data_IF_009515842648
#
_entry.id   IF_009515842648
#
_cell.length_a   1.000
_cell.length_b   1.000
_cell.length_c   1.000
_cell.angle_alpha   90.00
_cell.angle_beta   90.00
_cell.angle_gamma   90.00
#
_symmetry.space_group_name_H-M   'P 1'
#
loop_
_entity.id
_entity.type
_entity.pdbx_description
1 polymer ?
#
# COMPACT_ATOMS: atom_id res chain seq x y z
N UNK A 1 13.29 46.76 -45.39
CA UNK A 1 12.56 47.03 -43.88
C UNK A 1 13.33 45.80 -42.72
N UNK A 2 13.86 46.18 -42.12
CA UNK A 2 14.48 45.11 -41.23
C UNK A 2 13.82 45.32 -39.66
N UNK A 3 14.12 44.30 -39.14
CA UNK A 3 12.91 44.10 -37.63
C UNK A 3 14.06 44.08 -36.37
N UNK A 4 14.28 45.20 -35.76
CA UNK A 4 15.56 44.67 -34.72
C UNK A 4 15.26 43.51 -33.65
N UNK A 5 16.39 42.54 -33.03
CA UNK A 5 16.07 41.71 -32.27
C UNK A 5 16.88 42.42 -30.77
N UNK A 6 15.77 42.44 -30.01
CA UNK A 6 15.77 42.57 -28.55
C UNK A 6 15.76 41.75 -27.95
N UNK A 7 17.47 41.44 -27.03
CA UNK A 7 17.57 40.30 -25.93
C UNK A 7 17.47 41.28 -24.93
N UNK A 8 16.75 41.03 -23.79
CA UNK A 8 17.05 41.31 -22.25
C UNK A 8 16.98 40.29 -21.52
N UNK A 9 17.65 39.76 -20.95
CA UNK A 9 17.88 38.80 -19.53
C UNK A 9 17.88 39.66 -18.68
N UNK A 10 16.65 39.98 -17.80
CA UNK A 10 17.11 40.75 -16.26
C UNK A 10 15.98 39.96 -15.49
N UNK A 11 16.68 39.46 -14.42
CA UNK A 11 16.35 38.89 -13.47
C UNK A 11 14.56 39.44 -12.33
N UNK A 12 13.37 39.01 -12.47
CA UNK A 12 12.73 39.60 -11.61
C UNK A 12 12.53 38.99 -10.49
N UNK A 13 12.35 40.24 -9.67
CA UNK A 13 12.60 40.47 -8.00
C UNK A 13 11.26 40.07 -7.33
N UNK A 14 11.46 39.03 -6.78
CA UNK A 14 10.43 38.13 -5.50
C UNK A 14 9.59 38.61 -4.53
N UNK A 15 9.70 40.36 -4.63
CA UNK A 15 8.82 41.14 -3.25
C UNK A 15 7.56 41.66 -4.25
N UNK A 16 7.25 41.69 -5.19
CA UNK A 16 5.52 42.26 -5.82
C UNK A 16 4.70 41.28 -5.58
N UNK A 17 4.90 40.01 -4.95
CA UNK A 17 3.96 39.26 -4.47
C UNK A 17 3.07 38.89 -3.58
N UNK A 18 4.02 39.75 -2.57
CA UNK A 18 3.14 39.77 -1.21
C UNK A 18 2.03 41.12 -0.68
N UNK A 19 1.98 41.66 -1.76
CA UNK A 19 0.97 42.71 -1.41
C UNK A 19 -0.17 42.69 -2.13
N UNK A 20 -0.59 41.49 -2.87
CA UNK A 20 -2.72 41.24 -3.62
C UNK A 20 -3.04 40.42 -2.05
N UNK A 21 -2.86 40.02 -0.92
CA UNK A 21 -3.87 39.01 0.17
C UNK A 21 -4.76 40.37 0.57
N UNK A 22 -4.76 41.08 0.30
CA UNK A 22 -6.04 42.17 1.21
C UNK A 22 -7.01 42.66 0.15
N UNK A 23 -7.74 42.11 0.04
CA UNK A 23 -9.43 42.28 -1.31
C UNK A 23 -9.51 41.80 -2.00
N UNK A 24 -10.87 41.42 -1.47
CA UNK A 24 -12.27 41.42 -1.64
C UNK A 24 -13.29 40.41 -1.19
N UNK A 25 -14.10 40.34 -0.22
CA UNK A 25 -15.40 39.85 0.61
C UNK A 25 -16.28 40.19 -0.30
N UNK A 26 -17.47 39.44 -0.74
CA UNK A 26 -18.93 39.43 -1.07
C UNK A 26 -19.41 39.88 -2.43
N UNK A 27 -19.87 38.81 -3.38
CA UNK A 27 -21.16 39.04 -3.69
C UNK A 27 -21.86 37.93 -4.08
N UNK A 28 -22.95 37.53 -3.98
CA UNK A 28 -24.01 36.72 -4.21
C UNK A 28 -24.37 36.60 -5.88
N UNK A 29 -23.88 35.28 -6.21
CA UNK A 29 -25.55 34.89 -6.80
C UNK A 29 -25.12 33.36 -7.33
N UNK A 30 -26.77 33.08 -7.74
CA UNK A 30 -27.64 31.79 -7.62
C UNK A 30 -26.87 31.46 -8.78
N UNK A 31 -27.18 29.78 -8.97
CA UNK A 31 -27.31 28.88 -10.37
C UNK A 31 -25.55 28.35 -10.91
N UNK A 32 -26.14 27.62 -11.42
CA UNK A 32 -25.68 25.95 -11.14
C UNK A 32 -24.91 25.14 -11.57
N UNK A 33 -24.03 24.19 -10.70
CA UNK A 33 -22.33 24.10 -10.69
C UNK A 33 -22.58 22.91 -12.26
N UNK A 34 -22.16 23.10 -13.68
CA UNK A 34 -21.02 22.18 -13.78
C UNK A 34 -19.88 22.94 -14.16
N UNK A 35 -18.86 22.08 -13.33
CA UNK A 35 -17.59 21.97 -14.07
C UNK A 35 -16.55 22.00 -13.57
N UNK A 36 -16.10 20.76 -14.62
CA UNK A 36 -14.19 20.30 -14.49
C UNK A 36 -13.33 20.85 -13.95
N UNK A 37 -12.45 20.39 -13.02
CA UNK A 37 -11.07 21.09 -13.58
C UNK A 37 -10.70 22.02 -12.69
N UNK A 38 -9.59 21.90 -11.84
CA UNK A 38 -8.67 22.28 -11.25
C UNK A 38 -8.59 22.45 -9.41
N UNK A 39 -8.32 21.72 -9.10
CA UNK A 39 -7.59 21.67 -7.75
C UNK A 39 -5.51 21.50 -8.19
N UNK A 40 -5.28 22.81 -7.90
CA UNK A 40 -3.73 22.95 -7.89
C UNK A 40 -3.27 22.91 -6.18
N UNK A 41 -2.09 21.64 -6.12
CA UNK A 41 -1.64 22.05 -4.90
C UNK A 41 -1.08 22.50 -3.66
N UNK A 42 -1.80 21.88 -2.75
CA UNK A 42 -1.10 22.19 -1.70
C UNK A 42 -1.39 20.77 -0.91
N UNK A 43 -0.61 20.23 -0.25
CA UNK A 43 -0.03 19.07 1.35
C UNK A 43 0.18 17.61 0.52
N UNK A 44 0.91 18.10 -0.42
CA UNK A 44 2.02 16.78 -0.34
C UNK A 44 3.22 16.88 1.22
N UNK A 45 2.58 16.27 1.98
CA UNK A 45 4.02 15.65 3.02
C UNK A 45 4.32 14.52 2.52
N UNK A 46 5.55 14.10 2.67
CA UNK A 46 5.84 13.00 2.31
C UNK A 46 5.47 11.70 3.08
N UNK A 47 5.32 10.97 2.52
CA UNK A 47 4.77 9.27 3.15
C UNK A 47 6.42 9.40 3.11
N UNK A 48 7.60 9.53 3.86
CA UNK A 48 8.10 8.33 4.26
C UNK A 48 7.94 6.87 4.12
N UNK A 49 8.36 6.13 3.68
CA UNK A 49 9.08 4.33 3.57
C UNK A 49 8.97 4.45 5.00
N UNK A 50 7.63 4.18 5.71
CA UNK A 50 7.64 3.48 6.79
C UNK A 50 8.17 1.76 6.92
N UNK A 51 9.53 1.79 6.84
CA UNK A 51 10.26 -0.10 6.95
C UNK A 51 8.76 -0.36 8.05
N UNK A 52 7.95 -1.15 7.29
CA UNK A 52 6.85 -2.13 8.82
C UNK A 52 8.15 -3.50 8.76
N UNK A 53 8.99 -3.74 9.62
CA UNK A 53 9.82 -4.71 9.33
C UNK A 53 8.59 -6.08 10.56
N UNK A 54 7.77 -6.43 9.67
CA UNK A 54 7.15 -7.95 9.68
C UNK A 54 8.01 -9.02 10.40
N UNK A 55 8.83 -8.74 11.63
CA UNK A 55 9.01 -9.88 12.56
C UNK A 55 8.14 -10.65 12.59
N UNK A 56 7.99 -12.01 11.62
CA UNK A 56 6.80 -12.77 11.93
C UNK A 56 7.18 -14.30 11.07
N UNK A 57 8.45 -14.42 11.19
CA UNK A 57 9.14 -16.26 10.91
C UNK A 57 9.18 -16.47 12.05
N UNK A 58 7.86 -17.22 12.28
CA UNK A 58 7.95 -18.18 13.27
C UNK A 58 8.35 -19.65 12.59
N UNK A 59 9.88 -20.31 13.21
CA UNK A 59 10.29 -21.26 12.81
C UNK A 59 9.52 -22.37 12.34
N UNK A 60 10.22 -23.08 11.14
CA UNK A 60 9.77 -24.54 11.16
C UNK A 60 10.48 -25.40 12.88
N UNK A 61 10.36 -26.23 13.49
CA UNK A 61 10.79 -26.83 14.46
C UNK A 61 10.90 -27.70 13.86
N UNK A 62 11.79 -28.44 13.23
CA UNK A 62 12.35 -29.92 12.88
C UNK A 62 13.84 -30.28 14.45
N UNK A 63 13.06 -31.15 15.08
CA UNK A 63 13.21 -31.92 16.58
C UNK A 63 14.21 -33.24 15.48
N UNK A 64 15.15 -32.75 16.33
CA UNK A 64 16.49 -34.26 15.90
C UNK A 64 17.53 -34.19 17.41
N UNK A 65 16.76 -34.74 18.66
CA UNK A 65 17.76 -35.05 19.58
C UNK A 65 18.78 -36.16 18.68
N UNK A 66 20.37 -35.53 19.28
CA UNK A 66 21.60 -36.52 18.92
C UNK A 66 22.48 -35.53 19.72
N UNK A 67 23.45 -36.58 21.10
CA UNK A 67 23.99 -36.31 22.04
C UNK A 67 25.19 -36.24 20.98
N UNK A 68 26.17 -35.92 21.22
CA UNK A 68 27.57 -36.23 20.81
C UNK A 68 29.06 -34.92 20.71
N UNK A 69 30.08 -35.01 21.22
CA UNK A 69 31.55 -34.46 21.06
C UNK A 69 31.87 -33.49 20.39
N UNK A 70 32.69 -32.83 20.95
CA UNK A 70 33.39 -31.91 20.92
C UNK A 70 34.81 -32.40 19.72
N UNK A 71 34.60 -31.97 18.22
CA UNK A 71 36.14 -32.15 16.98
C UNK A 71 35.96 -30.81 16.68
N UNK A 72 36.86 -30.13 17.03
CA UNK A 72 37.48 -29.13 16.56
C UNK A 72 37.82 -29.13 14.89
N UNK A 73 36.96 -29.38 14.31
CA UNK A 73 37.26 -29.04 12.54
C UNK A 73 37.22 -27.86 11.96
N UNK A 74 38.33 -27.57 11.60
CA UNK A 74 38.63 -26.12 10.50
C UNK A 74 37.73 -25.54 9.77
N UNK A 75 37.23 -24.63 10.31
CA UNK A 75 36.09 -23.68 9.84
C UNK A 75 36.62 -23.57 8.35
N UNK A 76 36.13 -24.32 7.12
CA UNK A 76 36.22 -23.91 5.74
C UNK A 76 35.39 -22.47 5.41
N UNK A 77 36.44 -21.48 4.63
CA UNK A 77 36.19 -20.18 4.38
C UNK A 77 34.55 -20.22 3.88
N UNK A 78 33.68 -19.75 4.28
CA UNK A 78 32.24 -19.55 3.55
C UNK A 78 32.45 -18.75 2.71
N UNK A 79 32.16 -18.87 1.04
CA UNK A 79 31.51 -18.05 0.38
C UNK A 79 30.71 -16.72 0.44
N UNK A 80 31.39 -15.88 0.91
CA UNK A 80 30.31 -14.20 0.82
C UNK A 80 29.77 -13.87 0.02
N UNK A 81 30.45 -14.28 -1.45
CA UNK A 81 29.71 -13.76 -2.45
C UNK A 81 28.14 -14.69 -3.31
N UNK A 82 28.44 -15.53 -2.62
CA UNK A 82 26.74 -16.43 -2.90
C UNK A 82 25.89 -16.05 -2.09
N UNK A 83 26.15 -15.59 -0.94
CA UNK A 83 24.58 -15.30 0.04
C UNK A 83 24.36 -14.04 -0.33
N UNK A 84 25.48 -12.92 -0.52
CA UNK A 84 25.03 -11.43 -1.52
C UNK A 84 24.15 -11.70 -2.35
N UNK A 85 24.55 -12.43 -3.58
CA UNK A 85 23.68 -12.19 -4.77
C UNK A 85 22.32 -13.03 -4.86
N UNK A 86 22.37 -13.77 -3.55
CA UNK A 86 20.83 -14.71 -2.76
C UNK A 86 20.20 -13.53 -2.21
N UNK A 87 20.78 -12.31 -1.68
CA UNK A 87 20.31 -11.22 -0.97
C UNK A 87 19.71 -10.43 -1.99
N UNK A 88 20.43 -10.13 -2.88
CA UNK A 88 20.05 -8.86 -4.15
C UNK A 88 19.06 -9.32 -5.04
N UNK A 89 18.75 -10.83 -5.05
CA UNK A 89 17.90 -11.21 -6.16
C UNK A 89 16.47 -11.30 -5.17
N UNK A 90 16.95 -11.45 -3.83
CA UNK A 90 15.41 -11.77 -2.83
C UNK A 90 14.78 -10.24 -2.91
N UNK A 91 15.80 -9.33 -2.89
CA UNK A 91 15.39 -7.86 -2.73
C UNK A 91 14.74 -7.50 -4.00
N UNK A 92 15.54 -8.11 -5.48
CA UNK A 92 14.17 -6.99 -6.56
C UNK A 92 13.46 -7.90 -6.84
N UNK A 93 13.10 -9.12 -6.38
CA UNK A 93 12.03 -9.67 -6.51
C UNK A 93 10.91 -9.14 -5.80
N UNK A 94 11.10 -8.65 -4.73
CA UNK A 94 10.03 -7.90 -3.46
C UNK A 94 9.23 -6.64 -4.09
N UNK A 95 10.81 -6.01 -5.11
CA UNK A 95 10.72 -4.48 -5.51
C UNK A 95 9.73 -4.72 -6.68
N UNK A 96 10.01 -5.61 -7.46
CA UNK A 96 8.93 -6.00 -8.43
C UNK A 96 7.85 -6.27 -8.06
N UNK A 97 7.69 -6.94 -6.94
CA UNK A 97 6.12 -7.04 -6.28
C UNK A 97 5.29 -6.47 -5.54
N UNK A 98 6.01 -5.17 -4.68
CA UNK A 98 5.61 -4.03 -4.37
C UNK A 98 5.12 -3.07 -5.52
N UNK A 99 6.39 -2.81 -6.74
CA UNK A 99 5.95 -1.86 -7.98
C UNK A 99 4.50 -2.51 -8.82
N UNK A 100 4.32 -4.04 -8.98
CA UNK A 100 3.36 -4.26 -9.40
C UNK A 100 1.82 -3.93 -8.65
N UNK A 101 2.35 -3.74 -7.27
CA UNK A 101 1.04 -4.01 -6.45
C UNK A 101 0.84 -1.60 -6.32
N UNK A 102 1.65 -1.13 -6.60
CA UNK A 102 1.33 0.18 -6.78
C UNK A 102 1.18 0.67 -7.90
N UNK A 103 1.24 -0.31 -8.94
CA UNK A 103 0.86 0.30 -10.60
C UNK A 103 -0.22 -0.11 -10.32
N UNK A 104 -1.13 -1.12 -9.80
CA UNK A 104 -2.46 -1.37 -9.78
C UNK A 104 -3.47 0.14 -9.44
N UNK A 105 -2.43 -0.05 -7.60
CA UNK A 105 -3.08 1.09 -6.57
C UNK A 105 -3.28 2.81 -7.83
N UNK A 106 -2.26 2.81 -9.24
CA UNK A 106 -2.45 4.18 -9.43
C UNK A 106 -3.53 4.05 -10.51
N UNK A 107 -3.88 2.57 -10.86
CA UNK A 107 -5.17 2.60 -11.73
C UNK A 107 -6.50 3.48 -11.52
N UNK A 108 -6.54 3.11 -10.44
CA UNK A 108 -7.76 3.87 -9.29
C UNK A 108 -7.90 5.23 -9.24
N UNK A 109 -6.78 5.83 -9.71
CA UNK A 109 -6.41 7.67 -9.31
C UNK A 109 -6.39 7.97 -10.71
N UNK A 110 -6.11 7.15 -11.67
CA UNK A 110 -5.24 7.82 -12.81
C UNK A 110 -5.69 6.96 -14.31
N UNK A 111 -5.66 7.45 -14.89
CA UNK A 111 -6.20 6.66 -16.35
C UNK A 111 -4.59 6.09 -16.86
N UNK A 112 -4.61 5.08 -17.26
CA UNK A 112 -3.70 4.19 -17.97
C UNK A 112 -2.52 4.97 -18.61
N UNK A 113 -3.03 5.90 -18.73
CA UNK A 113 -2.08 7.01 -20.21
C UNK A 113 -1.31 7.89 -19.21
N UNK A 114 -1.85 8.49 -18.15
CA UNK A 114 -1.13 8.87 -17.17
C UNK A 114 0.30 9.06 -17.05
N UNK A 115 1.51 10.15 -17.25
CA UNK A 115 2.70 9.47 -16.65
C UNK A 115 2.95 8.89 -15.75
N UNK A 116 2.48 8.31 -14.32
CA UNK A 116 2.50 8.00 -13.17
C UNK A 116 2.67 6.57 -13.43
N UNK A 117 1.54 6.30 -13.93
CA UNK A 117 1.05 4.97 -14.65
C UNK A 117 2.25 4.50 -15.24
N UNK A 118 2.51 5.31 -16.54
CA UNK A 118 3.61 4.63 -17.50
C UNK A 118 4.67 4.66 -17.11
N UNK A 119 4.99 5.43 -15.83
CA UNK A 119 6.86 5.36 -15.89
C UNK A 119 6.31 4.02 -14.65
N UNK A 120 5.44 3.65 -13.46
CA UNK A 120 5.60 3.06 -13.03
C UNK A 120 6.01 0.78 -13.84
N UNK A 121 4.90 1.23 -14.90
CA UNK A 121 4.77 0.24 -15.67
C UNK A 121 6.50 0.25 -16.08
N UNK A 122 6.93 1.04 -16.82
CA UNK A 122 8.33 0.89 -17.61
C UNK A 122 9.43 0.66 -16.72
N UNK A 123 9.02 1.02 -14.88
CA UNK A 123 10.47 0.78 -14.57
C UNK A 123 9.92 -1.25 -13.86
N UNK A 124 8.32 -1.54 -13.98
CA UNK A 124 8.06 -3.00 -13.47
C UNK A 124 8.63 -3.54 -14.49
N UNK A 125 9.03 -3.64 -16.02
CA UNK A 125 9.63 -3.79 -17.29
C UNK A 125 10.95 -4.41 -17.38
N UNK A 126 11.68 -3.35 -16.88
CA UNK A 126 12.90 -2.85 -16.77
C UNK A 126 13.72 -3.63 -15.52
N UNK A 127 13.02 -3.86 -14.35
CA UNK A 127 12.93 -4.88 -12.88
C UNK A 127 12.82 -6.39 -13.27
N UNK A 128 11.67 -6.71 -14.17
CA UNK A 128 11.46 -7.96 -14.31
C UNK A 128 12.46 -8.62 -15.34
N UNK A 129 12.93 -7.84 -16.84
CA UNK A 129 14.23 -7.97 -17.57
C UNK A 129 15.31 -7.76 -16.75
N UNK A 130 15.93 -7.33 -15.86
CA UNK A 130 16.78 -7.73 -14.98
C UNK A 130 17.01 -9.01 -13.99
N UNK A 131 16.00 -9.22 -13.34
CA UNK A 131 15.40 -10.13 -12.56
C UNK A 131 15.90 -11.81 -13.69
N UNK A 132 15.22 -11.22 -14.49
CA UNK A 132 15.55 -12.65 -15.41
C UNK A 132 16.89 -12.90 -16.21
N UNK A 133 17.72 -11.69 -16.35
CA UNK A 133 19.12 -11.87 -16.49
C UNK A 133 20.00 -12.13 -15.39
N UNK A 134 19.57 -11.87 -14.09
CA UNK A 134 20.43 -12.50 -12.83
C UNK A 134 19.82 -13.66 -12.60
N UNK A 135 18.80 -14.34 -12.73
CA UNK A 135 18.16 -15.58 -12.57
C UNK A 135 17.34 -15.91 -13.80
N UNK A 136 17.75 -16.45 -14.39
CA UNK A 136 17.41 -17.37 -15.22
C UNK A 136 16.03 -18.36 -14.76
N UNK A 137 15.15 -17.91 -15.21
CA UNK A 137 13.84 -18.86 -14.83
C UNK A 137 13.02 -18.24 -13.64
N UNK A 138 13.42 -17.23 -13.38
CA UNK A 138 12.66 -16.13 -11.76
C UNK A 138 11.43 -16.36 -12.12
N UNK A 139 10.66 -16.55 -13.20
CA UNK A 139 9.59 -15.63 -13.13
C UNK A 139 8.06 -16.60 -12.73
N UNK A 140 8.48 -17.46 -12.63
CA UNK A 140 7.17 -18.30 -11.20
C UNK A 140 7.76 -17.62 -10.32
N UNK A 141 8.72 -17.31 -9.48
CA UNK A 141 9.11 -16.78 -7.82
C UNK A 141 8.63 -15.49 -7.96
N UNK A 142 8.89 -14.89 -9.39
CA UNK A 142 8.35 -13.24 -9.68
C UNK A 142 6.67 -13.34 -9.16
N UNK A 143 6.24 -14.00 -10.15
CA UNK A 143 4.70 -14.53 -10.36
C UNK A 143 4.38 -15.11 -8.61
N UNK A 144 4.55 -15.83 -8.14
CA UNK A 144 4.69 -15.92 -6.51
C UNK A 144 4.49 -14.88 -5.46
N UNK A 145 5.66 -14.23 -5.36
CA UNK A 145 5.95 -12.97 -5.02
C UNK A 145 4.73 -12.30 -5.03
N UNK A 146 4.47 -12.16 -6.48
CA UNK A 146 3.45 -10.68 -6.69
C UNK A 146 1.89 -11.21 -6.49
N UNK A 147 1.40 -12.30 -5.78
CA UNK A 147 0.57 -12.62 -5.43
C UNK A 147 0.15 -12.75 -3.84
N UNK A 148 1.42 -13.01 -3.37
CA UNK A 148 1.36 -12.98 -2.19
C UNK A 148 1.77 -11.20 -1.75
N UNK A 149 2.32 -10.29 -2.49
CA UNK A 149 2.09 -8.91 -2.12
C UNK A 149 0.53 -8.58 -2.79
N UNK A 150 0.22 -8.95 -3.57
CA UNK A 150 -1.27 -8.86 -3.58
C UNK A 150 -2.15 -9.17 -2.58
N UNK A 151 -2.20 -10.06 -2.28
CA UNK A 151 -3.33 -10.86 -1.18
C UNK A 151 -2.62 -10.32 0.23
N UNK A 152 -2.13 -9.47 0.32
CA UNK A 152 -1.36 -8.45 1.74
C UNK A 152 -2.31 -7.37 1.60
N UNK A 153 -1.79 -6.84 0.45
CA UNK A 153 -2.51 -5.56 -0.09
C UNK A 153 -4.15 -5.61 0.21
N UNK A 154 -4.64 -6.70 -0.51
CA UNK A 154 -5.99 -6.41 -0.36
C UNK A 154 -6.51 -7.15 1.05
N UNK A 155 -5.87 -7.71 1.75
CA UNK A 155 -6.29 -8.09 3.30
C UNK A 155 -6.18 -6.39 4.05
N UNK A 156 -5.04 -5.97 3.93
CA UNK A 156 -5.03 -4.16 4.06
C UNK A 156 -6.21 -3.36 4.42
N UNK A 157 -6.34 -3.45 2.66
CA UNK A 157 -7.32 -2.08 1.88
C UNK A 157 -8.60 -2.91 2.29
N UNK A 158 -8.85 -3.93 3.02
CA UNK A 158 -10.16 -4.11 3.23
C UNK A 158 -10.78 -4.41 4.96
N UNK A 159 -9.54 -4.25 5.22
CA UNK A 159 -9.40 -3.77 6.76
C UNK A 159 -9.54 -2.13 7.33
N UNK A 160 -9.17 -1.68 6.02
CA UNK A 160 -8.75 -0.12 6.02
C UNK A 160 -10.33 0.75 5.59
N UNK A 161 -11.10 -0.22 4.35
CA UNK A 161 -12.70 0.08 4.32
C UNK A 161 -13.44 0.34 5.64
N UNK A 162 -13.19 -0.83 6.27
CA UNK A 162 -14.05 -1.43 7.02
C UNK A 162 -13.99 -0.11 7.81
N UNK A 163 -12.90 -0.02 8.60
CA UNK A 163 -12.55 1.24 9.72
C UNK A 163 -13.26 2.30 8.93
N UNK A 164 -12.53 2.91 7.93
CA UNK A 164 -12.91 4.17 7.28
C UNK A 164 -14.94 4.22 7.27
N UNK A 165 -15.54 3.06 6.81
CA UNK A 165 -16.88 2.70 6.72
C UNK A 165 -17.70 2.91 7.87
N UNK A 166 -17.05 3.04 9.16
CA UNK A 166 -17.55 3.91 10.22
C UNK A 166 -17.80 4.84 10.57
N UNK A 167 -17.36 5.99 9.67
CA UNK A 167 -16.86 7.74 9.24
C UNK A 167 -17.44 7.83 8.10
N UNK A 168 -17.33 7.36 7.16
CA UNK A 168 -17.55 7.74 5.63
C UNK A 168 -18.89 6.21 5.28
N UNK A 169 -20.09 7.13 4.64
CA UNK A 169 -20.81 6.34 3.82
C UNK A 169 -20.47 5.67 2.79
N UNK A 170 -21.04 4.57 2.10
CA UNK A 170 -20.36 3.85 1.22
C UNK A 170 -20.29 5.01 -0.36
N UNK A 171 -20.68 5.51 -0.65
CA UNK A 171 -20.81 6.55 -1.54
C UNK A 171 -19.61 7.90 -1.26
N UNK A 172 -19.11 7.72 -0.13
CA UNK A 172 -18.00 8.90 0.01
C UNK A 172 -16.55 8.43 -1.38
N UNK A 173 -16.13 9.19 -1.89
CA UNK A 173 -15.11 9.03 -2.47
C UNK A 173 -13.86 7.81 -2.24
N UNK A 174 -13.80 8.33 -0.82
CA UNK A 174 -12.39 7.42 -0.03
C UNK A 174 -12.75 6.09 -0.43
N UNK A 175 -14.06 5.64 0.59
CA UNK A 175 -14.96 4.63 0.07
C UNK A 175 -14.57 3.42 -1.02
N UNK A 176 -14.95 4.65 -1.92
CA UNK A 176 -14.97 4.50 -3.50
C UNK A 176 -13.74 3.89 -4.36
N UNK A 177 -12.69 5.14 -3.49
CA UNK A 177 -10.68 4.50 -4.14
C UNK A 177 -11.14 2.90 -3.79
N UNK A 178 -10.61 3.03 -2.51
CA UNK A 178 -10.35 1.53 -1.79
C UNK A 178 -11.40 0.14 -2.20
N UNK A 179 -12.46 0.67 -2.57
CA UNK A 179 -12.96 -0.51 -3.30
C UNK A 179 -12.65 -0.68 -5.00
N UNK A 180 -12.63 0.43 -5.52
CA UNK A 180 -11.92 -0.10 -6.94
C UNK A 180 -10.28 -0.75 -6.92
N UNK A 181 -9.68 -0.16 -5.51
CA UNK A 181 -8.23 -0.60 -5.26
C UNK A 181 -8.43 -2.00 -4.97
N UNK A 182 -8.99 -2.30 -3.96
CA UNK A 182 -9.94 -3.93 -3.83
C UNK A 182 -10.27 -4.70 -5.28
N UNK A 183 -10.69 -4.49 -6.15
CA UNK A 183 -11.30 -5.18 -6.55
C UNK A 183 -10.13 -5.44 -8.42
N UNK A 184 -9.67 -4.27 -8.44
CA UNK A 184 -8.43 -4.47 -9.11
C UNK A 184 -7.31 -5.28 -9.11
N UNK A 185 -6.99 -5.57 -7.68
CA UNK A 185 -6.43 -6.37 -7.21
C UNK A 185 -6.68 -7.89 -7.32
N UNK A 186 -7.72 -7.53 -6.87
CA UNK A 186 -8.59 -9.52 -6.94
C UNK A 186 -8.71 -9.93 -8.34
N UNK A 187 -9.10 -8.66 -9.04
CA UNK A 187 -8.90 -9.28 -10.71
C UNK A 187 -7.37 -9.72 -10.68
N UNK A 188 -5.94 -8.84 -10.59
CA UNK A 188 -4.72 -9.37 -11.33
C UNK A 188 -4.66 -10.88 -10.37
N UNK A 189 -4.72 -10.58 -9.35
CA UNK A 189 -4.52 -11.91 -8.37
C UNK A 189 -5.57 -13.14 -9.15
N UNK A 190 -6.10 -12.93 -9.46
CA UNK A 190 -7.33 -14.56 -10.25
C UNK A 190 -6.38 -14.48 -11.21
N UNK A 191 -5.91 -13.08 -12.39
CA UNK A 191 -4.99 -13.84 -13.41
C UNK A 191 -3.99 -14.56 -13.27
N UNK A 192 -3.32 -14.01 -12.01
CA UNK A 192 -1.89 -14.81 -11.51
C UNK A 192 -2.16 -16.22 -10.82
N UNK A 193 -3.37 -16.13 -10.22
CA UNK A 193 -3.66 -17.48 -9.58
C UNK A 193 -4.92 -17.89 -9.63
N UNK A 194 -5.47 -18.53 -10.72
CA UNK A 194 -7.09 -18.69 -11.07
C UNK A 194 -7.31 -19.85 -10.05
N UNK A 195 -6.86 -20.71 -9.77
CA UNK A 195 -7.66 -21.79 -8.75
C UNK A 195 -7.28 -21.22 -7.44
N UNK A 196 -8.61 -21.18 -6.70
CA UNK A 196 -8.76 -20.98 -5.77
C UNK A 196 -8.32 -19.91 -5.01
N UNK A 197 -8.56 -18.77 -6.01
CA UNK A 197 -8.24 -16.78 -5.71
C UNK A 197 -8.86 -16.76 -4.75
N UNK A 198 -10.30 -16.60 -4.96
CA UNK A 198 -11.53 -16.22 -3.76
C UNK A 198 -11.22 -16.97 -1.92
N UNK A 199 -10.40 -18.07 -1.95
CA UNK A 199 -10.06 -18.81 -0.91
C UNK A 199 -9.01 -18.25 -0.32
N UNK A 200 -7.95 -17.91 -1.10
CA UNK A 200 -6.95 -17.77 -0.92
C UNK A 200 -6.99 -16.40 -0.28
N UNK A 201 -7.52 -15.44 -0.59
CA UNK A 201 -7.73 -14.30 -0.42
C UNK A 201 -8.52 -14.01 1.45
N UNK A 202 -9.89 -14.63 0.89
CA UNK A 202 -10.96 -15.12 2.08
C UNK A 202 -9.87 -15.18 3.47
N UNK A 203 -8.82 -16.14 3.08
CA UNK A 203 -8.54 -16.10 3.99
C UNK A 203 -7.16 -15.19 4.55
N UNK A 204 -6.52 -14.63 3.90
CA UNK A 204 -5.58 -13.66 4.02
C UNK A 204 -6.36 -12.46 4.81
N UNK A 205 -7.82 -11.73 4.53
CA UNK A 205 -8.11 -11.22 4.88
C UNK A 205 -9.15 -11.63 6.52
N UNK A 206 -9.56 -12.75 6.51
CA UNK A 206 -9.97 -13.59 7.93
C UNK A 206 -8.78 -13.00 8.65
N UNK A 207 -7.62 -13.58 8.84
CA UNK A 207 -5.99 -13.44 9.59
C UNK A 207 -6.17 -12.03 9.45
N UNK A 208 -5.74 -10.93 9.35
CA UNK A 208 -5.95 -9.47 8.62
C UNK A 208 -6.74 -8.99 9.98
N UNK A 209 -8.18 -9.58 9.55
CA UNK A 209 -9.25 -8.80 10.17
C UNK A 209 -9.49 -9.02 11.68
N UNK A 210 -9.00 -10.36 12.04
CA UNK A 210 -8.58 -11.28 13.51
C UNK A 210 -7.33 -10.44 14.28
N UNK A 211 -6.59 -10.20 13.56
CA UNK A 211 -5.28 -9.25 13.99
C UNK A 211 -5.91 -7.52 14.30
N UNK A 212 -6.64 -7.22 13.88
CA UNK A 212 -6.81 -5.66 14.20
C UNK A 212 -8.51 -5.44 14.82
N UNK A 213 -9.37 -6.69 15.07
CA UNK A 213 -10.13 -6.49 16.28
C UNK A 213 -8.82 -7.38 17.83
N UNK A 214 -8.02 -7.94 17.87
CA UNK A 214 -7.30 -7.65 18.79
C UNK A 214 -6.51 -6.74 19.12
N UNK A 215 -6.05 -5.98 18.15
CA UNK A 215 -5.30 -4.78 18.13
C UNK A 215 -6.20 -3.64 18.84
N UNK A 216 -7.25 -3.58 18.41
CA UNK A 216 -8.59 -2.52 18.73
C UNK A 216 -9.25 -3.08 20.69
N UNK A 217 -9.21 -4.54 20.04
CA UNK A 217 -9.52 -4.84 21.64
C UNK A 217 -8.72 -4.50 22.79
N UNK A 218 -6.59 -4.59 22.53
CA UNK A 218 -6.00 -3.92 23.33
C UNK A 218 -6.10 -2.56 23.97
N UNK A 219 -6.34 -1.75 22.66
CA UNK A 219 -6.32 -0.62 22.64
C UNK A 219 -8.04 -0.19 23.18
N UNK A 220 -8.41 -0.73 23.32
CA UNK A 220 -10.06 -0.60 24.08
C UNK A 220 -9.64 -0.55 25.48
N UNK A 221 -9.29 -1.86 26.23
CA UNK A 221 -8.56 -2.55 27.59
C UNK A 221 -7.50 -0.98 28.31
N UNK A 222 -6.77 -0.56 27.03
CA UNK A 222 -6.26 0.52 28.08
C UNK A 222 -6.52 1.74 28.11
N UNK A 223 -7.37 2.07 27.45
CA UNK A 223 -8.64 3.00 27.44
C UNK A 223 -9.87 3.07 28.64
N UNK A 224 -10.11 2.31 28.42
CA UNK A 224 -11.18 1.81 29.89
C UNK A 224 -10.77 2.60 31.12
N UNK A 225 -9.58 2.57 31.37
CA UNK A 225 -8.81 2.86 32.84
C UNK A 225 -8.74 4.27 32.49
N UNK A 226 -9.14 5.22 32.04
CA UNK A 226 -8.35 6.76 31.77
C UNK A 226 -10.12 7.28 31.16
N UNK A 227 -10.74 6.50 30.35
CA UNK A 227 -12.48 7.34 30.07
C UNK A 227 -13.93 6.18 30.04
N UNK A 228 -14.88 7.14 30.39
CA UNK A 228 -15.94 6.16 31.14
C UNK A 228 -16.14 5.53 29.63
N UNK A 229 -17.32 4.28 30.00
CA UNK A 229 -17.29 3.79 28.79
C UNK A 229 -18.70 4.27 27.60
N UNK A 230 -19.41 5.05 28.25
CA UNK A 230 -19.79 6.03 27.10
C UNK A 230 -18.70 7.46 26.24
N UNK A 231 -17.61 7.14 26.29
CA UNK A 231 -16.88 8.33 25.73
C UNK A 231 -16.88 8.25 24.69
N UNK A 232 -16.83 9.08 23.32
CA UNK A 232 -16.67 8.98 21.80
C UNK A 232 -15.65 8.03 21.79
N UNK A 233 -14.23 8.01 22.00
CA UNK A 233 -13.03 7.31 21.63
C UNK A 233 -13.72 5.75 21.84
N UNK A 234 -14.29 5.19 23.27
CA UNK A 234 -14.26 3.73 23.64
C UNK A 234 -15.83 3.35 22.07
N UNK A 235 -16.64 4.06 22.30
CA UNK A 235 -17.78 4.14 21.29
C UNK A 235 -17.78 3.82 20.06
N UNK A 236 -16.32 4.74 19.64
CA UNK A 236 -15.71 4.86 17.95
C UNK A 236 -14.94 3.18 17.81
N UNK A 237 -14.04 2.73 19.00
CA UNK A 237 -13.87 1.47 18.90
C UNK A 237 -14.37 0.42 18.85
N UNK A 238 -15.27 0.48 19.85
CA UNK A 238 -16.83 -0.65 19.68
C UNK A 238 -17.59 -1.11 18.57
N UNK A 239 -17.64 0.27 17.36
CA UNK A 239 -17.86 0.08 16.39
C UNK A 239 -17.03 -0.27 15.67
N UNK A 240 -15.67 0.26 15.39
CA UNK A 240 -15.12 -0.28 14.36
C UNK A 240 -15.38 -2.25 14.44
N UNK A 241 -14.62 -2.55 15.80
CA UNK A 241 -14.68 -4.01 16.15
C UNK A 241 -16.29 -4.86 15.77
N UNK A 242 -17.19 -4.35 16.13
CA UNK A 242 -17.96 -4.70 15.55
C UNK A 242 -18.61 -5.28 14.31
N UNK A 243 -17.64 -3.82 13.20
CA UNK A 243 -18.22 -3.98 11.69
C UNK A 243 -17.44 -5.30 11.26
N UNK A 244 -15.86 -5.08 12.56
CA UNK A 244 -14.70 -6.00 11.65
C UNK A 244 -15.09 -7.35 11.99
N UNK A 245 -16.18 -7.71 13.29
CA UNK A 245 -16.58 -8.85 13.53
C UNK A 245 -17.67 -9.44 12.64
N UNK A 246 -18.47 -8.59 12.07
CA UNK A 246 -19.49 -8.77 10.86
C UNK A 246 -18.71 -9.30 9.99
N UNK A 247 -17.86 -8.73 9.30
CA UNK A 247 -17.44 -9.32 8.36
C UNK A 247 -16.55 -10.67 8.23
N UNK A 248 -15.88 -10.70 9.12
CA UNK A 248 -15.05 -11.71 9.63
C UNK A 248 -16.37 -13.29 9.55
N UNK A 249 -17.36 -12.77 10.16
CA UNK A 249 -18.63 -13.99 9.99
C UNK A 249 -19.16 -14.33 8.91
N UNK A 250 -18.89 -12.97 8.31
CA UNK A 250 -19.53 -12.93 6.69
C UNK A 250 -18.64 -14.29 5.95
N UNK A 251 -17.32 -13.80 5.86
CA UNK A 251 -16.07 -14.68 5.63
C UNK A 251 -15.94 -16.42 5.90
N UNK A 252 -16.39 -16.91 7.21
CA UNK A 252 -17.09 -18.16 7.44
C UNK A 252 -17.74 -19.28 6.50
N UNK A 253 -18.87 -18.46 6.35
CA UNK A 253 -19.97 -18.98 5.91
C UNK A 253 -20.02 -19.10 4.62
N UNK A 254 -18.61 -18.53 4.08
CA UNK A 254 -18.58 -18.81 2.62
C UNK A 254 -17.26 -19.56 2.05
#
# INVERSE_FOLDING_TARGET
MTYPILDTSKKLNWDIFRELKHKVICLNFNIPTIYLSNMSHTVFSYFTIAAIAISGWSSFGVETASTGSIEKKDAPLVSTSSTRKQERNRVLIQEIANLEVERILLTSRYTLNSSQVKTADKRLQELKKLASQEQPGSEKIIKAAIAQSITAKIAELEVKRIIQGTMYVETDPRIQVLNEDIQNLQKRFSQIQPRNSRITINRAVAKSLKGKISELQSKRRQLQNQYAAHDVKIVSINEQIQQLEKRLNMLKLN
#
